data_IF_157502697453
#
_entry.id   IF_157502697453
#
_cell.length_a   1.000
_cell.length_b   1.000
_cell.length_c   1.000
_cell.angle_alpha   90.00
_cell.angle_beta   90.00
_cell.angle_gamma   90.00
#
_symmetry.space_group_name_H-M   'P 1'
#
loop_
_entity.id
_entity.type
_entity.pdbx_description
1 polymer ?
#
# COMPACT_ATOMS: atom_id res chain seq x y z
N UNK A 1 2.68 -9.70 48.02
CA UNK A 1 2.02 -10.11 46.58
C UNK A 1 1.96 -8.50 45.76
N UNK A 2 2.60 -8.59 44.62
CA UNK A 2 3.29 -8.04 44.04
C UNK A 2 2.13 -7.72 43.07
N UNK A 3 1.27 -6.33 42.34
CA UNK A 3 0.65 -6.46 40.95
C UNK A 3 1.67 -6.83 40.00
N UNK A 4 0.72 -7.43 39.26
CA UNK A 4 0.87 -7.16 37.56
C UNK A 4 -0.22 -6.36 37.11
N UNK A 5 -0.21 -5.42 36.79
CA UNK A 5 -1.41 -4.97 36.22
C UNK A 5 -1.07 -4.25 34.52
N UNK A 6 -1.49 -4.35 33.33
CA UNK A 6 -1.52 -3.54 32.37
C UNK A 6 -0.21 -3.15 31.61
N UNK A 7 0.49 -3.94 30.97
CA UNK A 7 1.30 -3.79 30.14
C UNK A 7 0.54 -4.16 28.09
N UNK A 8 -0.05 -4.95 28.97
CA UNK A 8 -0.61 -6.27 27.46
C UNK A 8 -1.08 -5.12 26.04
N UNK A 9 -2.24 -4.73 26.66
CA UNK A 9 -3.11 -3.82 25.47
C UNK A 9 -2.24 -2.64 24.14
N UNK A 10 -0.97 -2.01 25.03
CA UNK A 10 0.15 -1.25 24.27
C UNK A 10 1.17 -1.83 23.19
N UNK A 11 1.22 -3.31 23.87
CA UNK A 11 2.36 -4.20 22.86
C UNK A 11 1.40 -5.16 22.25
N UNK A 12 0.62 -5.60 22.21
CA UNK A 12 -0.80 -6.01 21.25
C UNK A 12 -0.80 -4.64 20.26
N UNK A 13 -1.08 -3.35 20.78
CA UNK A 13 -1.22 -3.05 19.49
C UNK A 13 -0.64 -1.89 18.76
N UNK A 14 1.03 -2.20 18.90
CA UNK A 14 1.99 -2.06 18.62
C UNK A 14 2.37 -2.92 17.52
N UNK A 15 2.11 -4.39 17.91
CA UNK A 15 2.23 -5.32 16.88
C UNK A 15 1.57 -5.23 16.16
N UNK A 16 0.19 -5.33 16.47
CA UNK A 16 -1.09 -5.42 15.64
C UNK A 16 -0.23 -3.76 13.94
N UNK A 17 0.12 -2.92 14.53
CA UNK A 17 0.76 -1.81 14.12
C UNK A 17 1.70 -2.19 12.77
N UNK A 18 2.69 -3.24 13.51
CA UNK A 18 3.80 -3.16 12.67
C UNK A 18 3.59 -4.40 11.68
N UNK A 19 2.86 -5.61 12.14
CA UNK A 19 2.13 -6.07 11.40
C UNK A 19 1.45 -5.78 9.96
N UNK A 20 0.15 -4.83 10.12
CA UNK A 20 -0.03 -3.96 9.37
C UNK A 20 0.59 -3.45 8.31
N UNK A 21 1.88 -2.55 9.01
CA UNK A 21 2.72 -2.15 8.02
C UNK A 21 3.57 -3.35 7.00
N UNK A 22 3.67 -4.38 7.49
CA UNK A 22 4.85 -5.24 7.04
C UNK A 22 3.31 -6.01 5.99
N UNK A 23 2.49 -5.71 6.04
CA UNK A 23 0.99 -6.72 5.06
C UNK A 23 1.02 -5.14 4.06
N UNK A 24 0.87 -4.46 4.28
CA UNK A 24 0.73 -3.30 3.11
C UNK A 24 2.22 -3.24 2.50
N UNK A 25 3.54 -2.97 2.75
CA UNK A 25 4.43 -3.34 2.20
C UNK A 25 4.48 -4.98 0.97
N UNK A 26 4.03 -5.81 0.99
CA UNK A 26 3.85 -6.91 0.12
C UNK A 26 2.72 -7.05 -0.32
N UNK A 27 1.64 -5.94 -0.44
CA UNK A 27 1.08 -5.77 -1.66
C UNK A 27 1.73 -4.82 -2.70
N UNK A 28 2.83 -4.59 -2.64
CA UNK A 28 3.26 -3.82 -3.84
C UNK A 28 3.33 -2.48 -3.80
N UNK A 29 2.70 -1.51 -2.53
CA UNK A 29 2.64 -0.78 -2.22
C UNK A 29 4.36 0.34 -2.10
N UNK A 30 5.18 -0.77 -1.63
CA UNK A 30 6.38 -0.19 -1.60
C UNK A 30 6.96 0.27 -2.72
N UNK A 31 7.03 -1.11 -4.16
CA UNK A 31 7.18 -0.48 -5.42
C UNK A 31 6.70 0.77 -5.75
N UNK A 32 5.54 0.83 -5.46
CA UNK A 32 4.87 2.20 -6.55
C UNK A 32 5.41 3.40 -5.62
N UNK A 33 5.58 3.05 -4.00
CA UNK A 33 6.16 4.52 -3.28
C UNK A 33 7.54 4.90 -4.02
N UNK A 34 8.43 3.84 -3.99
CA UNK A 34 9.92 3.87 -4.91
C UNK A 34 9.75 4.11 -6.27
N UNK A 35 8.89 4.09 -6.68
CA UNK A 35 9.00 4.75 -8.29
C UNK A 35 8.14 6.24 -8.02
N UNK A 36 7.47 6.09 -7.32
CA UNK A 36 6.61 7.46 -7.66
C UNK A 36 7.87 8.75 -6.18
N UNK A 37 9.01 8.39 -5.26
CA UNK A 37 9.98 9.13 -5.29
C UNK A 37 11.29 8.98 -6.49
N UNK A 38 11.50 8.20 -7.19
CA UNK A 38 12.00 8.16 -8.45
C UNK A 38 11.79 9.16 -9.38
N UNK A 39 10.41 9.15 -9.56
CA UNK A 39 9.88 9.61 -10.62
C UNK A 39 9.81 11.76 -9.98
N UNK A 40 9.39 11.33 -8.94
CA UNK A 40 9.33 12.95 -8.55
C UNK A 40 10.91 13.41 -8.28
N UNK A 41 12.14 12.63 -8.07
CA UNK A 41 13.49 12.99 -7.85
C UNK A 41 13.85 12.96 -9.57
N UNK A 42 13.71 12.76 -10.28
CA UNK A 42 14.20 12.65 -12.07
C UNK A 42 14.84 14.07 -12.37
N UNK A 43 14.53 15.31 -12.00
CA UNK A 43 14.99 16.65 -12.03
C UNK A 43 16.05 17.04 -10.89
N UNK A 44 16.31 16.23 -10.12
CA UNK A 44 16.89 16.44 -8.87
C UNK A 44 18.27 16.24 -9.63
N UNK A 45 18.93 17.27 -9.17
CA UNK A 45 20.68 17.17 -9.73
C UNK A 45 21.38 16.12 -9.10
N UNK A 46 22.56 15.61 -9.92
CA UNK A 46 23.17 14.51 -9.63
C UNK A 46 24.27 14.75 -8.22
N UNK A 47 24.14 15.83 -8.36
CA UNK A 47 25.01 15.93 -6.51
C UNK A 47 24.19 15.75 -5.00
N UNK A 48 22.68 16.41 -5.27
CA UNK A 48 21.89 16.44 -4.62
C UNK A 48 21.37 15.05 -4.32
N UNK A 49 21.57 13.71 -5.65
CA UNK A 49 20.27 13.09 -6.04
C UNK A 49 20.40 11.66 -4.54
N UNK A 50 20.86 11.40 -3.70
CA UNK A 50 21.61 10.88 -2.53
C UNK A 50 20.75 11.44 -1.67
N UNK A 51 21.21 12.81 -1.14
CA UNK A 51 20.53 13.68 -0.14
C UNK A 51 18.73 13.58 -0.08
N UNK A 52 18.34 14.23 -1.21
CA UNK A 52 16.79 13.61 -1.69
C UNK A 52 16.32 12.65 -1.70
N UNK A 53 16.83 11.20 -1.94
CA UNK A 53 16.53 10.04 -1.99
C UNK A 53 16.34 9.63 -0.49
N UNK A 54 17.68 10.05 0.27
CA UNK A 54 17.46 9.63 1.87
C UNK A 54 16.02 10.33 2.47
N UNK A 55 16.11 11.63 2.68
CA UNK A 55 14.90 13.10 3.20
C UNK A 55 13.27 11.97 2.30
N UNK A 56 13.22 11.70 1.26
CA UNK A 56 12.38 11.14 0.69
C UNK A 56 11.95 9.77 1.33
N UNK A 57 12.73 9.23 1.22
CA UNK A 57 13.03 8.09 2.26
C UNK A 57 12.12 7.96 3.30
N UNK A 58 13.01 8.58 4.07
CA UNK A 58 12.23 9.23 5.96
C UNK A 58 10.70 9.04 5.72
N UNK A 59 9.96 10.16 4.35
CA UNK A 59 8.29 10.61 4.93
C UNK A 59 7.48 9.29 4.58
N UNK A 60 8.55 8.17 4.26
CA UNK A 60 7.85 7.01 4.30
C UNK A 60 7.20 6.55 5.45
N UNK A 61 8.15 6.82 6.38
CA UNK A 61 7.57 6.45 7.43
C UNK A 61 6.36 6.79 8.00
N UNK A 62 6.32 7.83 8.15
CA UNK A 62 4.51 8.95 8.40
C UNK A 62 3.44 8.71 7.97
N UNK A 63 4.09 8.07 6.45
CA UNK A 63 2.57 7.34 5.12
C UNK A 63 2.54 6.25 5.84
N UNK A 64 3.67 5.29 5.84
CA UNK A 64 3.12 3.82 6.32
C UNK A 64 2.17 3.64 7.79
N UNK A 65 2.44 4.87 8.91
CA UNK A 65 1.52 4.79 10.00
C UNK A 65 0.53 5.50 9.49
N UNK A 66 0.06 6.15 8.83
CA UNK A 66 -1.34 6.33 8.93
C UNK A 66 -2.30 5.68 7.98
N UNK A 67 -1.10 4.71 6.53
CA UNK A 67 -2.09 3.55 5.95
C UNK A 67 -2.35 2.75 6.70
N UNK A 68 -0.80 1.93 8.01
CA UNK A 68 -1.43 1.12 9.34
C UNK A 68 -2.84 1.53 10.09
N UNK A 69 -2.87 2.87 10.21
CA UNK A 69 -4.33 2.87 11.06
C UNK A 69 -5.53 2.97 10.35
N UNK A 70 -5.69 3.34 9.02
CA UNK A 70 -6.52 3.05 8.15
C UNK A 70 -6.81 1.56 7.73
N UNK A 71 -5.87 0.61 7.73
CA UNK A 71 -6.13 -0.47 7.66
C UNK A 71 -6.75 -1.08 8.89
N UNK A 72 -6.30 -0.90 10.18
CA UNK A 72 -6.68 -1.33 11.44
C UNK A 72 -7.66 -1.56 11.99
N UNK A 73 -8.35 -0.24 11.31
CA UNK A 73 -10.44 0.26 11.08
C UNK A 73 -11.15 -0.73 10.73
N UNK A 74 -10.11 -1.35 9.60
CA UNK A 74 -11.27 -2.19 9.09
C UNK A 74 -10.83 -3.30 9.12
N UNK A 75 -9.66 -3.71 9.60
CA UNK A 75 -9.42 -5.25 9.73
C UNK A 75 -8.69 -5.81 11.49
N UNK A 76 -8.93 -7.05 11.40
CA UNK A 76 -8.50 -7.91 12.67
C UNK A 76 -6.84 -8.18 12.39
N UNK A 77 -6.50 -8.07 13.51
CA UNK A 77 -4.91 -8.80 13.69
C UNK A 77 -4.91 -9.73 12.83
N UNK A 78 -5.57 -10.58 13.41
CA UNK A 78 -5.86 -12.29 12.67
C UNK A 78 -5.85 -12.47 11.21
N UNK A 79 -6.90 -11.48 10.43
CA UNK A 79 -6.97 -11.27 8.98
C UNK A 79 -5.60 -10.77 8.79
N UNK A 80 -5.06 -10.27 8.76
CA UNK A 80 -3.95 -9.36 8.86
C UNK A 80 -3.06 -10.18 8.71
N UNK A 81 -2.51 -11.05 9.68
CA UNK A 81 -2.51 -12.13 9.39
C UNK A 81 -2.30 -13.48 8.62
N UNK A 82 -3.21 -13.39 8.33
CA UNK A 82 -3.44 -14.10 7.29
C UNK A 82 -3.52 -14.17 6.10
N UNK A 83 -3.49 -12.79 5.65
CA UNK A 83 -3.02 -11.94 4.45
C UNK A 83 -1.37 -11.64 4.48
N UNK A 84 -0.62 -11.97 5.62
CA UNK A 84 0.77 -12.23 5.52
C UNK A 84 0.81 -13.36 4.66
N UNK A 85 0.88 -14.31 5.47
CA UNK A 85 1.37 -15.80 4.86
C UNK A 85 0.38 -16.10 3.46
N UNK A 86 -0.89 -15.00 3.26
CA UNK A 86 -0.90 -15.03 1.88
C UNK A 86 -0.10 -14.47 0.65
N UNK A 87 0.46 -13.32 1.12
CA UNK A 87 1.59 -12.47 -0.06
C UNK A 87 3.32 -13.04 0.10
N UNK A 88 3.16 -13.76 1.33
CA UNK A 88 4.40 -15.04 1.40
C UNK A 88 4.77 -15.75 0.23
N UNK A 89 3.15 -16.36 0.18
CA UNK A 89 3.15 -17.35 -1.29
C UNK A 89 3.31 -17.16 -2.45
N UNK A 90 4.26 -17.64 -3.30
CA UNK A 90 4.35 -17.14 -4.58
C UNK A 90 3.27 -16.87 -5.34
N UNK A 91 1.98 -17.00 -5.34
CA UNK A 91 1.11 -16.72 -5.54
C UNK A 91 0.71 -15.19 -5.25
N UNK A 92 0.49 -15.19 -4.01
CA UNK A 92 0.49 -13.66 -3.20
C UNK A 92 1.62 -12.95 -4.00
N UNK A 93 2.94 -13.30 -4.02
CA UNK A 93 4.07 -12.56 -4.57
C UNK A 93 3.98 -12.05 -5.87
N UNK A 94 3.21 -12.88 -6.75
CA UNK A 94 2.98 -12.71 -8.20
C UNK A 94 1.96 -11.58 -8.18
N UNK A 95 0.51 -12.26 -7.55
CA UNK A 95 -0.46 -10.97 -7.33
C UNK A 95 -0.08 -9.55 -7.08
N UNK A 96 0.98 -9.20 -6.01
CA UNK A 96 1.30 -8.34 -5.61
C UNK A 96 2.22 -7.35 -7.09
N UNK A 97 3.53 -8.16 -7.86
CA UNK A 97 4.03 -7.77 -8.98
C UNK A 97 2.87 -7.18 -9.98
N UNK A 98 1.46 -8.01 -10.34
CA UNK A 98 0.93 -7.91 -11.28
C UNK A 98 -0.28 -7.03 -11.09
N UNK A 99 -0.89 -6.91 -9.93
CA UNK A 99 -2.18 -6.09 -9.82
C UNK A 99 -2.15 -4.65 -10.18
N UNK A 100 -0.44 -3.88 -10.07
CA UNK A 100 -0.48 -2.42 -10.52
C UNK A 100 -0.75 -2.49 -11.63
N UNK A 101 -0.07 -3.33 -12.71
CA UNK A 101 0.51 -3.53 -14.06
C UNK A 101 -0.73 -3.82 -14.72
N UNK A 102 -2.21 -4.75 -14.19
CA UNK A 102 -3.43 -5.29 -14.22
C UNK A 102 -4.08 -4.09 -14.12
N UNK A 103 -4.37 -3.21 -13.43
CA UNK A 103 -4.87 -2.23 -12.68
C UNK A 103 -4.82 -1.00 -13.72
N UNK A 104 -3.48 -0.53 -14.21
CA UNK A 104 -3.06 0.16 -15.41
C UNK A 104 -3.33 0.24 -16.67
N UNK A 105 -3.73 -1.48 -17.08
CA UNK A 105 -4.28 -1.77 -18.48
C UNK A 105 -5.93 -1.71 -18.61
N UNK A 106 -6.46 -2.20 -17.28
CA UNK A 106 -7.87 -2.00 -17.64
C UNK A 106 -8.48 -1.02 -17.24
N UNK A 107 -8.03 0.06 -17.04
CA UNK A 107 -8.13 1.79 -17.23
C UNK A 107 -8.50 1.88 -18.57
N UNK A 108 -7.74 1.62 -19.54
CA UNK A 108 -8.54 1.48 -20.75
C UNK A 108 -9.56 0.66 -21.70
N UNK A 109 -9.95 -0.34 -20.97
CA UNK A 109 -11.12 -1.27 -20.87
C UNK A 109 -12.15 0.00 -20.35
N UNK A 110 -12.28 0.26 -19.09
CA UNK A 110 -13.08 1.33 -19.08
C UNK A 110 -13.28 2.60 -19.26
N UNK A 111 -12.21 2.72 -19.91
CA UNK A 111 -12.25 4.29 -20.99
C UNK A 111 -13.51 3.39 -22.41
N UNK A 112 -13.12 2.43 -23.03
CA UNK A 112 -13.60 2.18 -24.04
C UNK A 112 -15.07 1.96 -23.66
N UNK A 113 -15.33 1.13 -22.63
CA UNK A 113 -16.92 0.56 -22.07
C UNK A 113 -17.17 2.19 -22.13
N UNK A 114 -17.19 3.00 -21.13
CA UNK A 114 -17.66 4.30 -20.81
C UNK A 114 -18.20 5.21 -22.17
N UNK A 115 -16.99 5.05 -23.24
CA UNK A 115 -17.99 5.23 -24.79
C UNK A 115 -19.04 4.53 -25.25
N UNK A 116 -18.89 3.22 -24.52
CA UNK A 116 -19.89 2.08 -25.43
C UNK A 116 -21.03 2.85 -24.57
N UNK A 117 -21.44 3.29 -23.14
CA UNK A 117 -22.39 3.75 -22.62
C UNK A 117 -22.75 4.57 -23.00
N UNK A 118 -21.85 6.05 -23.65
CA UNK A 118 -22.46 7.21 -23.63
C UNK A 118 -23.46 6.90 -24.68
N UNK A 119 -22.88 5.90 -25.87
CA UNK A 119 -23.60 5.80 -27.07
C UNK A 119 -24.76 5.10 -26.18
N UNK A 120 -25.20 4.81 -25.59
CA UNK A 120 -26.33 4.06 -25.28
C UNK A 120 -27.37 5.22 -24.67
N UNK A 121 -26.70 5.77 -23.92
CA UNK A 121 -27.20 7.25 -23.15
C UNK A 121 -28.18 8.08 -24.13
N UNK A 122 -26.92 8.28 -25.11
CA UNK A 122 -27.48 9.26 -26.18
C UNK A 122 -29.00 8.76 -27.21
N UNK A 123 -28.97 7.04 -27.29
CA UNK A 123 -30.29 6.77 -27.29
C UNK A 123 -31.82 7.18 -27.01
N UNK A 124 -31.43 7.68 -25.69
CA UNK A 124 -32.46 7.81 -24.86
C UNK A 124 -32.91 9.31 -24.12
N UNK A 125 -31.58 10.40 -25.14
CA UNK A 125 -31.97 11.78 -24.94
C UNK A 125 -32.57 12.59 -26.08
#
# INVERSE_FOLDING_TARGET
MLAFATNSNAQDASEFKTKTIEFIKLTGAATAFDNAIKQLGAMVSEENKEAYFKEANETLVGLYDKMAELYMSEFTQPEIDELIKFYHTDLGKKLADKQLKLTQRAMAFGQSWGIEVQGIAAKYN
#
